data_IF_200234675338
#
_entry.id   IF_200234675338
#
_cell.length_a   1.000
_cell.length_b   1.000
_cell.length_c   1.000
_cell.angle_alpha   90.00
_cell.angle_beta   90.00
_cell.angle_gamma   90.00
#
_symmetry.space_group_name_H-M   'P 1'
#
loop_
_entity.id
_entity.type
_entity.pdbx_description
1 polymer ?
#
# COMPACT_ATOMS: atom_id res chain seq x y z
N UNK A 1 27.20 2.92 -4.17
CA UNK A 1 27.09 3.64 -3.28
C UNK A 1 26.64 2.90 -2.05
N UNK A 2 27.42 3.26 -1.05
CA UNK A 2 27.41 2.59 1.04
C UNK A 2 26.64 3.45 1.36
N UNK A 3 25.90 2.81 2.96
CA UNK A 3 25.53 3.68 3.75
C UNK A 3 26.42 4.98 4.44
N UNK A 4 27.98 4.63 4.43
CA UNK A 4 28.46 5.94 4.54
C UNK A 4 28.66 6.69 3.91
N UNK A 5 28.77 6.40 2.13
CA UNK A 5 28.22 7.85 1.19
C UNK A 5 26.82 8.50 1.61
N UNK A 6 26.08 7.65 2.41
CA UNK A 6 24.40 8.45 2.42
C UNK A 6 24.46 9.31 3.83
N UNK A 7 25.36 8.68 4.76
CA UNK A 7 25.59 9.38 5.82
C UNK A 7 26.54 10.74 5.31
N UNK A 8 27.53 10.42 4.81
CA UNK A 8 28.23 12.02 4.10
C UNK A 8 27.25 13.22 3.24
N UNK A 9 26.19 12.39 2.49
CA UNK A 9 25.45 13.48 2.11
C UNK A 9 24.45 14.02 2.81
N UNK A 10 23.75 12.77 3.45
CA UNK A 10 22.90 13.88 5.14
C UNK A 10 23.04 14.63 6.03
N UNK A 11 24.50 14.49 6.19
CA UNK A 11 25.15 15.79 7.03
C UNK A 11 24.61 17.22 5.86
N UNK A 12 24.76 16.65 5.19
CA UNK A 12 25.03 18.52 4.45
C UNK A 12 23.76 18.75 3.77
N UNK A 13 22.17 18.11 4.22
CA UNK A 13 21.44 18.34 3.97
C UNK A 13 20.39 19.13 5.57
N UNK A 14 19.24 20.15 5.09
CA UNK A 14 18.54 20.46 5.86
C UNK A 14 16.95 19.45 6.46
N UNK A 15 17.43 18.54 5.89
CA UNK A 15 16.29 17.30 6.75
C UNK A 15 16.83 17.45 8.10
N UNK A 16 15.92 17.37 9.04
CA UNK A 16 15.70 17.10 10.48
C UNK A 16 16.17 15.86 10.75
N UNK A 17 17.56 15.49 10.71
CA UNK A 17 18.03 14.00 10.21
C UNK A 17 18.09 13.60 11.69
N UNK A 18 17.97 14.32 13.13
CA UNK A 18 18.03 13.77 14.45
C UNK A 18 16.45 12.85 14.99
N UNK A 19 15.61 13.75 14.13
CA UNK A 19 13.71 12.94 14.35
C UNK A 19 13.52 12.30 13.52
N UNK A 20 14.62 11.53 12.65
CA UNK A 20 14.25 10.18 11.66
C UNK A 20 14.70 8.96 12.31
N UNK A 21 14.25 7.72 12.19
CA UNK A 21 14.44 6.40 12.68
C UNK A 21 14.92 5.94 11.67
N UNK A 22 16.27 5.67 11.72
CA UNK A 22 16.79 4.77 10.49
C UNK A 22 16.98 2.97 10.75
N UNK A 23 17.71 2.54 9.58
CA UNK A 23 17.50 1.61 9.21
C UNK A 23 18.73 1.06 7.75
N UNK A 24 19.69 0.35 8.26
CA UNK A 24 20.62 -0.41 6.91
C UNK A 24 19.83 -0.78 5.66
N UNK A 25 19.91 -0.93 4.64
CA UNK A 25 19.85 -0.74 3.76
C UNK A 25 20.51 -1.79 2.87
N UNK A 26 20.17 -2.94 2.20
CA UNK A 26 20.66 -3.74 1.60
C UNK A 26 19.97 -3.11 -0.05
N UNK A 27 21.20 -3.88 -0.76
CA UNK A 27 21.19 -3.48 -2.49
C UNK A 27 19.40 -3.63 -2.69
N UNK A 28 19.22 -5.11 -2.25
CA UNK A 28 17.78 -5.17 -2.35
C UNK A 28 16.67 -4.17 -2.27
N UNK A 29 17.13 -3.55 -1.42
CA UNK A 29 16.39 -2.63 -0.59
C UNK A 29 15.80 -3.41 0.26
N UNK A 30 16.39 -3.96 1.24
CA UNK A 30 15.69 -4.65 2.65
C UNK A 30 16.38 -4.18 3.58
N UNK A 31 15.46 -3.96 4.99
CA UNK A 31 15.64 -3.22 5.76
C UNK A 31 16.56 -3.81 7.28
N UNK A 32 17.65 -4.05 7.31
CA UNK A 32 18.56 -3.96 8.53
C UNK A 32 18.59 -3.48 9.89
N UNK A 33 18.99 -3.84 10.89
CA UNK A 33 18.80 -3.40 12.47
C UNK A 33 20.72 -2.68 11.76
N UNK A 34 21.09 -2.27 13.52
CA UNK A 34 22.73 -1.64 13.30
C UNK A 34 23.62 -2.78 13.78
N UNK A 35 22.91 -3.93 14.08
CA UNK A 35 23.67 -4.94 14.43
C UNK A 35 23.61 -5.59 13.20
N UNK A 36 23.67 -5.98 12.35
CA UNK A 36 23.50 -6.81 10.74
C UNK A 36 22.68 -7.70 10.40
N UNK A 37 21.25 -7.86 11.51
CA UNK A 37 20.28 -8.76 11.43
C UNK A 37 18.84 -7.63 10.91
N UNK A 38 17.93 -9.19 10.68
CA UNK A 38 17.08 -8.26 9.43
C UNK A 38 15.88 -7.57 10.69
N UNK A 39 15.36 -6.10 9.63
CA UNK A 39 14.77 -5.37 10.87
C UNK A 39 13.46 -5.52 10.28
N UNK A 40 12.27 -5.55 11.19
CA UNK A 40 11.17 -5.49 11.04
C UNK A 40 10.19 -3.71 10.97
N UNK A 41 9.53 -3.53 9.35
CA UNK A 41 8.87 -2.30 9.51
C UNK A 41 7.87 -2.09 10.10
N UNK A 42 7.56 -3.09 11.43
CA UNK A 42 6.68 -3.10 12.17
C UNK A 42 7.21 -2.89 13.21
N UNK A 43 8.45 -2.59 13.62
CA UNK A 43 8.83 -2.74 15.03
C UNK A 43 9.72 -1.44 15.23
N UNK A 44 9.33 -0.71 16.12
CA UNK A 44 9.61 0.97 16.49
C UNK A 44 11.43 0.96 16.77
N UNK A 45 11.30 -0.37 17.58
CA UNK A 45 12.79 -0.44 17.88
C UNK A 45 13.80 -1.26 17.26
N UNK A 46 13.39 -1.65 15.94
CA UNK A 46 13.98 -1.66 14.83
C UNK A 46 15.31 -0.65 14.14
N UNK A 47 14.39 0.23 14.55
CA UNK A 47 15.05 1.47 13.97
C UNK A 47 15.78 2.97 14.98
N UNK A 48 17.02 3.06 14.46
CA UNK A 48 17.92 3.95 15.48
C UNK A 48 18.14 5.24 14.89
N UNK A 49 18.19 6.44 16.26
CA UNK A 49 18.94 7.37 16.11
C UNK A 49 19.90 7.72 14.96
N UNK A 50 20.10 9.36 14.39
CA UNK A 50 21.26 9.13 13.60
C UNK A 50 22.38 9.31 14.18
N UNK A 51 22.30 9.58 15.99
CA UNK A 51 23.90 9.22 16.29
C UNK A 51 24.19 8.02 16.59
N UNK A 52 23.14 6.58 16.89
CA UNK A 52 23.65 5.20 16.75
C UNK A 52 24.21 5.21 15.71
N UNK A 53 23.83 5.53 14.57
CA UNK A 53 24.17 4.91 13.03
C UNK A 53 25.25 5.61 12.67
N UNK A 54 25.73 6.74 12.98
CA UNK A 54 27.15 7.09 13.09
C UNK A 54 28.02 6.01 14.01
N UNK A 55 27.46 5.49 14.92
CA UNK A 55 28.80 4.75 15.56
C UNK A 55 28.62 3.01 15.21
N UNK A 56 27.62 2.87 14.36
CA UNK A 56 27.39 1.67 13.33
C UNK A 56 28.85 1.03 12.94
N UNK A 57 29.46 0.22 13.54
CA UNK A 57 30.75 -0.78 13.04
C UNK A 57 30.59 -1.38 11.54
N UNK A 58 29.20 -1.75 10.73
CA UNK A 58 28.58 -2.32 9.96
C UNK A 58 27.96 -1.56 8.75
N UNK A 59 28.11 -0.22 8.35
CA UNK A 59 28.42 0.79 7.42
C UNK A 59 28.79 0.74 5.99
N UNK A 60 29.69 0.14 6.14
CA UNK A 60 30.06 -0.40 4.88
C UNK A 60 30.03 -2.06 4.46
N UNK A 61 29.30 -2.40 4.80
CA UNK A 61 28.46 -3.72 4.50
C UNK A 61 27.32 -3.68 3.74
N UNK A 62 26.47 -2.37 4.05
CA UNK A 62 25.49 -2.31 4.01
C UNK A 62 25.46 -1.22 3.12
N UNK A 63 24.70 -1.10 1.66
CA UNK A 63 24.54 0.02 0.43
C UNK A 63 23.65 1.23 0.93
N UNK A 64 23.15 1.48 1.80
CA UNK A 64 22.81 2.94 1.97
C UNK A 64 22.29 2.78 3.42
N UNK A 65 21.18 3.92 3.92
CA UNK A 65 20.33 3.98 5.24
C UNK A 65 18.79 4.13 4.15
N UNK A 66 18.02 3.72 5.30
CA UNK A 66 16.29 3.73 5.24
C UNK A 66 16.05 3.95 6.62
N UNK A 67 14.62 4.78 6.41
CA UNK A 67 13.67 5.51 7.26
C UNK A 67 12.29 4.81 7.47
N UNK A 68 11.87 4.67 8.77
CA UNK A 68 10.63 4.11 8.91
C UNK A 68 9.74 4.95 8.72
N UNK A 69 8.40 5.50 8.38
CA UNK A 69 7.76 6.17 7.97
C UNK A 69 6.96 6.61 8.70
N UNK A 70 6.53 5.95 9.88
CA UNK A 70 5.90 5.53 11.29
C UNK A 70 6.37 6.08 11.83
N UNK A 71 7.70 5.55 12.19
CA UNK A 71 8.52 6.03 13.26
C UNK A 71 9.72 7.42 13.39
N UNK A 72 9.75 7.69 12.08
CA UNK A 72 10.22 9.10 12.14
C UNK A 72 8.68 10.06 11.56
N UNK A 73 7.57 9.76 11.78
CA UNK A 73 6.15 10.58 11.28
C UNK A 73 6.34 11.60 10.49
N UNK A 74 6.37 10.75 9.27
CA UNK A 74 6.81 11.62 7.97
C UNK A 74 5.79 10.83 6.44
N UNK A 75 5.27 12.39 6.07
CA UNK A 75 4.84 11.33 4.67
C UNK A 75 5.89 11.26 3.53
N UNK A 76 5.80 10.20 2.80
CA UNK A 76 6.55 10.00 1.77
C UNK A 76 5.48 9.85 0.59
N UNK A 77 6.41 10.30 -0.36
CA UNK A 77 6.18 10.24 -1.35
C UNK A 77 7.36 10.05 -2.54
N UNK A 78 6.53 8.46 -3.22
CA UNK A 78 7.38 7.84 -4.63
C UNK A 78 7.15 8.15 -5.78
N UNK A 79 8.62 8.25 -6.45
CA UNK A 79 7.84 8.82 -7.58
C UNK A 79 9.06 7.28 -8.70
N UNK A 80 8.28 6.63 -9.19
CA UNK A 80 8.97 5.35 -9.90
C UNK A 80 9.37 5.28 -11.15
N UNK A 81 10.61 5.37 -11.71
CA UNK A 81 10.77 5.48 -13.29
C UNK A 81 10.87 6.68 -13.94
N UNK A 82 10.65 7.60 -12.98
CA UNK A 82 10.34 9.29 -13.67
C UNK A 82 11.66 10.49 -14.01
N UNK A 83 12.85 9.21 -13.86
CA UNK A 83 14.00 10.01 -14.37
C UNK A 83 14.66 9.20 -15.49
N UNK A 84 14.87 9.68 -16.81
CA UNK A 84 15.58 8.77 -17.99
C UNK A 84 16.87 8.59 -17.45
N UNK A 85 17.54 9.88 -17.31
CA UNK A 85 19.24 9.25 -17.19
C UNK A 85 19.12 9.59 -15.46
N UNK A 86 19.54 8.44 -15.19
CA UNK A 86 19.91 8.44 -13.53
C UNK A 86 20.52 9.97 -12.96
N UNK A 87 19.83 10.06 -11.83
CA UNK A 87 20.45 11.71 -11.38
C UNK A 87 20.34 12.99 -11.94
N UNK A 88 19.61 13.01 -12.79
CA UNK A 88 19.68 14.17 -13.92
C UNK A 88 18.33 14.47 -13.73
N UNK A 89 18.18 15.72 -13.35
CA UNK A 89 16.47 16.13 -12.82
C UNK A 89 16.19 17.20 -14.32
N UNK A 90 16.53 17.04 -15.39
CA UNK A 90 16.33 17.81 -16.47
C UNK A 90 15.90 16.62 -17.42
N UNK A 91 15.81 15.10 -17.37
CA UNK A 91 14.92 14.50 -18.17
C UNK A 91 13.73 13.50 -17.77
N UNK A 92 13.28 14.60 -16.22
CA UNK A 92 12.15 13.92 -15.49
C UNK A 92 10.85 14.09 -17.26
N UNK A 93 9.87 13.39 -16.38
CA UNK A 93 8.44 14.01 -17.60
C UNK A 93 7.77 15.08 -16.87
N UNK A 94 6.70 15.29 -17.67
CA UNK A 94 5.95 16.49 -17.23
C UNK A 94 4.99 16.21 -16.00
N UNK A 95 4.67 15.13 -15.90
CA UNK A 95 3.70 14.70 -14.53
C UNK A 95 4.66 15.09 -13.11
N UNK A 96 5.89 14.59 -13.66
CA UNK A 96 6.94 14.67 -12.34
C UNK A 96 7.30 15.98 -12.41
N UNK A 97 7.42 16.97 -13.01
CA UNK A 97 7.78 18.20 -13.11
C UNK A 97 6.46 19.02 -12.26
N UNK A 98 5.23 18.66 -12.61
CA UNK A 98 3.91 19.29 -11.95
C UNK A 98 3.90 18.85 -10.52
N UNK A 99 3.95 17.72 -10.12
CA UNK A 99 4.46 17.12 -8.79
C UNK A 99 5.48 17.70 -8.03
N UNK A 100 6.69 17.54 -8.42
CA UNK A 100 7.69 18.22 -7.92
C UNK A 100 7.55 19.95 -7.79
N UNK A 101 6.63 20.63 -8.91
CA UNK A 101 6.08 22.25 -8.24
C UNK A 101 5.39 22.40 -7.34
N UNK A 102 4.69 21.80 -6.79
CA UNK A 102 3.62 21.48 -5.44
C UNK A 102 4.21 21.28 -4.55
N UNK A 103 5.87 20.85 -3.88
CA UNK A 103 6.17 20.58 -3.11
C UNK A 103 7.61 21.35 -2.65
N UNK A 104 7.94 21.34 -4.20
CA UNK A 104 9.57 22.01 -4.00
C UNK A 104 9.62 23.61 -3.03
N UNK A 105 9.06 24.03 -2.45
CA UNK A 105 9.12 25.40 -1.41
C UNK A 105 9.12 25.03 0.19
N UNK A 106 8.66 23.81 0.40
CA UNK A 106 8.27 23.42 1.37
C UNK A 106 8.99 21.52 1.70
N UNK A 107 8.97 21.06 0.90
CA UNK A 107 9.55 19.68 1.13
C UNK A 107 10.92 19.35 0.97
N UNK A 108 11.56 18.11 1.58
CA UNK A 108 12.71 17.70 1.07
C UNK A 108 12.67 16.38 -0.13
N UNK A 109 13.23 16.84 -1.63
CA UNK A 109 13.22 15.93 -2.23
C UNK A 109 14.35 15.26 -2.59
N UNK A 110 14.88 13.96 -2.84
CA UNK A 110 15.85 13.46 -3.50
C UNK A 110 15.84 12.74 -4.89
N UNK A 111 16.86 11.77 -5.51
CA UNK A 111 16.44 11.24 -6.20
C UNK A 111 17.14 9.64 -4.82
N UNK A 112 16.01 8.74 -5.87
CA UNK A 112 16.02 7.59 -5.54
C UNK A 112 17.30 6.44 -5.37
N UNK A 113 17.28 5.62 -4.86
CA UNK A 113 18.19 4.88 -4.24
C UNK A 113 19.09 4.54 -5.60
N UNK A 114 17.93 4.22 -6.99
CA UNK A 114 18.43 3.84 -8.39
C UNK A 114 18.72 5.10 -9.19
N UNK A 115 18.75 6.22 -8.95
CA UNK A 115 19.10 7.38 -9.77
C UNK A 115 17.82 7.74 -10.38
N UNK A 116 16.84 6.60 -11.07
CA UNK A 116 15.86 6.67 -12.08
C UNK A 116 14.33 7.26 -10.98
N UNK A 117 14.33 6.97 -10.32
CA UNK A 117 12.70 7.58 -9.42
C UNK A 117 13.22 8.87 -8.60
N UNK A 118 12.24 9.68 -8.13
CA UNK A 118 12.25 10.70 -7.26
C UNK A 118 11.71 10.71 -5.82
N UNK A 119 12.22 10.74 -4.58
CA UNK A 119 11.22 10.60 -3.23
C UNK A 119 11.20 12.11 -2.37
N UNK A 120 10.01 12.29 -2.28
CA UNK A 120 9.82 13.76 -1.39
C UNK A 120 9.17 13.08 0.03
N UNK A 121 10.03 14.08 0.86
CA UNK A 121 9.42 13.67 2.36
C UNK A 121 9.27 15.13 3.39
N UNK A 122 7.62 14.89 3.81
CA UNK A 122 7.37 15.97 4.55
C UNK A 122 6.68 15.90 5.58
N UNK A 123 6.20 16.41 6.28
CA UNK A 123 5.43 16.35 7.73
C UNK A 123 4.17 16.90 7.52
N UNK A 124 3.24 16.15 7.49
CA UNK A 124 1.74 16.47 7.63
C UNK A 124 0.82 15.94 8.29
N UNK A 125 -0.35 16.50 9.30
CA UNK A 125 -1.41 15.65 10.02
C UNK A 125 -2.14 14.53 8.67
N UNK A 126 -2.90 13.40 9.24
CA UNK A 126 -3.32 12.96 8.86
C UNK A 126 -4.10 12.86 7.77
N UNK A 127 -4.50 12.26 6.68
CA UNK A 127 -5.74 12.66 5.59
C UNK A 127 -6.64 11.67 6.14
N UNK A 128 -7.84 12.54 6.89
CA UNK A 128 -8.87 11.05 7.02
C UNK A 128 -9.45 10.75 5.66
N UNK A 129 -10.14 9.27 6.01
CA UNK A 129 -10.64 8.35 5.21
C UNK A 129 -9.33 7.76 3.62
N UNK A 130 -8.40 7.96 3.96
CA UNK A 130 -7.31 7.83 2.92
C UNK A 130 -7.72 6.43 2.25
N UNK A 131 -7.71 5.81 2.82
CA UNK A 131 -7.66 4.17 2.48
C UNK A 131 -8.90 3.88 1.40
N UNK A 132 -9.78 4.80 1.98
CA UNK A 132 -11.06 4.25 1.06
C UNK A 132 -11.22 5.31 -0.44
N UNK A 133 -10.85 6.30 -0.33
CA UNK A 133 -10.71 7.34 -1.33
C UNK A 133 -9.48 7.33 -2.41
N UNK A 134 -8.17 6.68 -1.57
CA UNK A 134 -7.15 7.12 -2.68
C UNK A 134 -6.01 6.00 -2.53
N UNK A 135 -5.62 6.17 -3.40
CA UNK A 135 -4.82 4.90 -4.11
C UNK A 135 -3.30 4.99 -2.52
N UNK A 136 -3.06 3.60 -2.48
CA UNK A 136 -1.48 3.93 -1.71
C UNK A 136 -0.19 3.50 -3.08
N UNK A 137 -0.59 3.08 -3.97
CA UNK A 137 0.12 2.93 -4.46
C UNK A 137 -0.59 2.91 -6.58
N UNK A 138 -0.15 4.38 -7.02
CA UNK A 138 -1.01 4.07 -8.36
C UNK A 138 0.19 3.36 -9.27
N UNK A 139 -0.28 2.24 -9.38
CA UNK A 139 0.90 1.59 -10.35
C UNK A 139 0.67 1.97 -12.34
N UNK A 140 -0.71 2.69 -12.32
CA UNK A 140 -0.68 3.24 -13.62
C UNK A 140 -0.23 4.61 -13.84
N UNK A 141 0.53 5.03 -12.95
CA UNK A 141 1.60 6.45 -13.02
C UNK A 141 2.47 6.59 -12.08
N UNK A 142 2.98 5.48 -12.00
CA UNK A 142 4.17 4.65 -11.06
C UNK A 142 4.64 6.16 -9.72
N UNK A 143 3.37 6.09 -8.90
CA UNK A 143 2.98 7.21 -7.57
C UNK A 143 2.92 6.41 -6.77
N UNK A 144 3.34 6.52 -5.76
CA UNK A 144 2.74 5.55 -4.51
C UNK A 144 3.29 6.94 -2.98
N UNK A 145 2.31 6.81 -2.32
CA UNK A 145 2.15 7.79 -1.29
C UNK A 145 1.81 6.74 0.22
N UNK A 146 2.55 7.12 1.11
CA UNK A 146 3.00 6.55 2.09
C UNK A 146 2.81 7.86 3.33
N UNK A 147 1.74 7.98 4.07
CA UNK A 147 1.62 7.96 5.79
C UNK A 147 1.71 7.55 7.06
N UNK A 148 1.72 8.87 8.10
CA UNK A 148 2.39 7.68 9.32
C UNK A 148 1.90 7.05 9.71
N UNK A 149 0.27 7.20 9.94
CA UNK A 149 -0.86 6.14 10.05
C UNK A 149 -2.03 6.45 8.93
N UNK A 150 -3.12 5.57 8.54
CA UNK A 150 -3.90 5.47 7.47
C UNK A 150 -4.92 5.12 8.73
N UNK A 151 -6.00 6.17 8.33
CA UNK A 151 -7.42 6.21 9.48
C UNK A 151 -7.29 5.24 10.58
N UNK A 152 -6.70 5.72 11.59
CA UNK A 152 -5.99 4.98 12.96
C UNK A 152 -5.66 3.97 12.53
N UNK A 153 -4.73 3.88 11.19
CA UNK A 153 -3.89 2.16 11.54
C UNK A 153 -2.34 2.43 10.98
N UNK A 154 -1.28 2.49 11.86
CA UNK A 154 -0.23 2.37 11.59
C UNK A 154 0.09 1.87 10.03
N UNK A 155 1.36 2.88 9.88
CA UNK A 155 1.82 2.52 8.53
C UNK A 155 3.11 1.39 8.54
N UNK A 156 2.74 0.45 8.27
CA UNK A 156 4.21 -0.57 7.81
C UNK A 156 4.70 -0.22 6.56
N UNK A 157 5.39 0.85 6.67
CA UNK A 157 6.50 1.33 5.53
C UNK A 157 7.75 2.06 5.75
N UNK A 158 8.77 1.70 5.26
CA UNK A 158 9.81 2.29 5.11
C UNK A 158 10.21 2.68 3.58
N UNK A 159 11.22 3.77 3.31
CA UNK A 159 11.57 4.35 2.25
C UNK A 159 13.39 3.92 2.11
N UNK A 160 14.21 3.99 1.30
CA UNK A 160 15.37 4.01 1.73
C UNK A 160 15.61 5.96 1.24
N UNK A 161 16.70 5.88 2.02
CA UNK A 161 17.42 7.44 1.81
C UNK A 161 18.75 7.49 1.40
N UNK A 162 18.88 8.71 0.42
CA UNK A 162 20.49 8.58 -0.22
C UNK A 162 21.17 9.72 0.08
N UNK A 163 20.51 11.05 0.37
CA UNK A 163 20.64 12.49 0.56
C UNK A 163 21.16 12.84 -0.85
N UNK A 164 21.13 12.48 -2.22
CA UNK A 164 21.42 12.87 -3.64
C UNK A 164 19.67 14.26 -3.80
N UNK A 165 20.32 14.97 -3.53
CA UNK A 165 19.45 16.16 -3.20
C UNK A 165 18.70 16.90 -4.20
N UNK A 166 17.63 17.23 -4.58
CA UNK A 166 17.11 18.16 -5.46
C UNK A 166 16.24 19.44 -4.62
N UNK A 167 15.92 19.28 -3.93
CA UNK A 167 15.30 20.38 -2.92
C UNK A 167 15.65 20.21 -1.74
N UNK A 168 16.34 20.73 -1.15
CA UNK A 168 16.71 20.74 0.24
C UNK A 168 16.06 21.75 1.52
N UNK A 169 15.21 21.33 1.58
CA UNK A 169 13.83 21.73 2.54
C UNK A 169 14.10 21.28 3.96
N UNK A 170 13.63 21.97 5.10
CA UNK A 170 13.21 21.47 6.45
C UNK A 170 11.76 20.97 5.79
N UNK A 171 11.93 19.61 6.62
CA UNK A 171 10.36 19.00 6.26
C UNK A 171 9.81 19.29 8.00
N UNK A 172 10.34 19.93 9.28
CA UNK A 172 9.38 20.77 10.39
C UNK A 172 8.96 21.97 10.07
N UNK A 173 8.69 22.22 8.79
CA UNK A 173 7.59 24.12 9.08
C UNK A 173 6.71 23.66 10.07
N UNK A 174 6.16 24.94 10.63
CA UNK A 174 4.86 25.21 11.18
C UNK A 174 4.12 25.61 10.26
N UNK A 175 4.33 25.39 9.05
CA UNK A 175 3.23 25.75 8.13
C UNK A 175 2.56 24.68 7.52
N UNK A 176 0.72 24.57 7.65
CA UNK A 176 -0.16 23.25 7.15
C UNK A 176 -0.12 23.26 5.85
N UNK A 177 0.41 22.47 5.28
CA UNK A 177 0.62 22.12 3.99
C UNK A 177 -0.81 21.07 3.52
N UNK A 178 -1.38 20.63 4.22
CA UNK A 178 -2.26 19.54 4.17
C UNK A 178 -3.12 19.89 2.52
N UNK A 179 -3.40 21.34 2.38
CA UNK A 179 -4.02 21.31 1.28
C UNK A 179 -3.64 21.08 -0.19
N UNK A 180 -1.98 21.54 0.09
CA UNK A 180 -1.22 20.85 -1.03
C UNK A 180 -1.34 19.17 -1.13
N UNK A 181 -1.29 18.53 -0.08
CA UNK A 181 -1.39 17.45 -0.15
C UNK A 181 -2.39 16.77 -0.74
N UNK A 182 -3.57 17.22 0.23
CA UNK A 182 -5.50 17.16 -0.64
C UNK A 182 -5.11 16.98 -2.22
N UNK A 183 -4.35 18.11 -2.54
CA UNK A 183 -4.95 18.56 -4.18
C UNK A 183 -3.92 18.14 -4.84
N UNK A 184 -2.52 16.99 -4.68
CA UNK A 184 -1.77 15.88 -4.86
C UNK A 184 -2.64 14.66 -5.16
N UNK A 185 -3.01 14.71 -3.38
CA UNK A 185 -4.02 13.16 -3.57
C UNK A 185 -5.35 13.20 -4.53
N UNK A 186 -6.37 14.18 -4.76
CA UNK A 186 -7.05 14.24 -5.37
C UNK A 186 -6.58 14.35 -7.30
N UNK A 187 -5.55 14.93 -7.35
CA UNK A 187 -5.27 14.55 -9.11
C UNK A 187 -4.74 13.19 -9.51
N UNK A 188 -3.76 12.73 -8.11
CA UNK A 188 -2.94 11.72 -8.74
C UNK A 188 -3.31 10.63 -8.52
N UNK A 189 -3.99 10.52 -6.77
CA UNK A 189 -4.00 9.23 -6.20
C UNK A 189 -5.40 8.76 -5.66
N UNK A 190 -6.48 9.26 -6.48
CA UNK A 190 -8.18 8.83 -6.19
C UNK A 190 -8.12 7.79 -6.95
N UNK A 191 -8.52 6.74 -6.65
CA UNK A 191 -9.18 5.12 -7.13
C UNK A 191 -10.01 5.59 -7.83
N UNK A 192 -9.72 5.16 -9.36
CA UNK A 192 -10.83 4.92 -10.13
C UNK A 192 -11.45 4.42 -9.64
N UNK A 193 -13.05 5.04 -8.83
CA UNK A 193 -14.12 4.74 -8.84
C UNK A 193 -14.59 4.24 -10.31
N UNK A 194 -14.41 3.20 -10.38
CA UNK A 194 -15.60 3.20 -11.38
C UNK A 194 -17.15 3.14 -11.36
N UNK A 195 -16.96 4.33 -12.21
CA UNK A 195 -18.17 5.62 -11.84
C UNK A 195 -19.65 4.74 -11.91
N UNK A 196 -19.46 3.54 -11.56
CA UNK A 196 -21.23 2.98 -11.27
C UNK A 196 -20.94 2.33 -9.83
N UNK A 197 -20.19 2.14 -9.09
CA UNK A 197 -20.09 1.71 -7.63
C UNK A 197 -21.71 2.00 -7.00
N UNK A 198 -21.68 3.01 -6.79
CA UNK A 198 -23.35 4.01 -6.10
C UNK A 198 -24.73 3.36 -7.09
N UNK A 199 -24.33 3.31 -8.53
CA UNK A 199 -25.33 3.10 -9.46
C UNK A 199 -25.24 1.31 -9.18
N UNK A 200 -24.05 0.65 -8.83
CA UNK A 200 -24.18 -0.68 -9.30
C UNK A 200 -24.89 -1.47 -8.04
N UNK A 201 -24.27 -0.75 -6.40
CA UNK A 201 -25.16 -0.70 -5.65
C UNK A 201 -26.61 -1.00 -5.43
N UNK A 202 -27.11 -0.15 -6.44
CA UNK A 202 -28.77 0.21 -6.68
C UNK A 202 -29.33 -0.76 -7.54
N UNK A 203 -27.88 -1.62 -8.17
CA UNK A 203 -28.89 -2.50 -9.24
C UNK A 203 -28.59 -3.69 -8.95
N UNK A 204 -27.68 -3.77 -7.83
CA UNK A 204 -27.56 -4.93 -6.82
C UNK A 204 -28.87 -5.40 -6.61
N UNK A 205 -29.00 -4.81 -5.79
CA UNK A 205 -30.80 -5.04 -4.70
C UNK A 205 -31.83 -5.15 -6.01
N UNK A 206 -31.96 -5.08 -7.25
CA UNK A 206 -32.85 -5.84 -7.78
C UNK A 206 -32.86 -6.89 -7.83
N UNK A 207 -33.81 -7.72 -7.49
CA UNK A 207 -34.35 -9.08 -7.53
C UNK A 207 -33.83 -9.93 -9.04
N UNK A 208 -32.64 -9.85 -9.13
CA UNK A 208 -32.42 -10.76 -10.19
C UNK A 208 -32.37 -12.59 -10.00
N UNK A 209 -32.74 -13.32 -10.72
CA UNK A 209 -32.73 -14.57 -11.19
C UNK A 209 -31.32 -15.40 -10.60
N UNK A 210 -31.29 -16.40 -9.93
CA UNK A 210 -29.83 -16.85 -9.37
C UNK A 210 -29.47 -16.74 -10.82
N UNK A 211 -29.86 -17.73 -12.35
CA UNK A 211 -29.10 -17.92 -13.40
C UNK A 211 -28.49 -16.53 -14.00
N UNK A 212 -28.96 -15.58 -14.03
CA UNK A 212 -28.27 -13.84 -14.14
C UNK A 212 -27.10 -13.97 -13.27
N UNK A 213 -27.55 -14.29 -11.99
CA UNK A 213 -25.98 -13.98 -11.03
C UNK A 213 -24.82 -14.43 -11.53
N UNK A 214 -25.27 -15.98 -12.15
CA UNK A 214 -24.30 -17.13 -12.68
C UNK A 214 -23.56 -16.58 -14.03
N UNK A 215 -24.51 -16.12 -14.63
CA UNK A 215 -23.84 -15.29 -15.79
C UNK A 215 -22.80 -13.93 -15.68
N UNK A 216 -23.39 -13.15 -14.59
CA UNK A 216 -22.42 -12.50 -14.19
C UNK A 216 -21.10 -12.26 -13.48
N UNK A 217 -21.29 -13.67 -12.88
CA UNK A 217 -20.19 -13.94 -12.02
C UNK A 217 -18.94 -14.77 -13.66
N UNK A 218 -19.61 -15.71 -14.33
CA UNK A 218 -18.63 -16.23 -15.41
C UNK A 218 -18.41 -14.73 -16.15
N UNK A 219 -18.78 -13.76 -16.68
CA UNK A 219 -17.99 -12.17 -17.32
C UNK A 219 -17.22 -11.61 -16.40
N UNK A 220 -16.92 -11.89 -15.15
CA UNK A 220 -16.35 -11.49 -13.95
C UNK A 220 -15.25 -12.05 -13.79
N UNK A 221 -15.36 -13.80 -13.59
CA UNK A 221 -14.33 -14.73 -14.14
C UNK A 221 -13.20 -14.44 -15.28
N UNK A 222 -13.75 -13.90 -16.54
CA UNK A 222 -13.20 -13.46 -17.65
C UNK A 222 -12.37 -12.35 -17.66
N UNK A 223 -13.00 -11.10 -16.68
CA UNK A 223 -12.94 -10.06 -16.44
C UNK A 223 -11.84 -9.58 -15.55
N UNK A 224 -11.26 -10.76 -14.03
CA UNK A 224 -10.59 -10.60 -13.36
C UNK A 224 -10.21 -11.44 -13.01
N UNK A 225 -8.65 -11.59 -13.19
CA UNK A 225 -8.14 -12.50 -13.06
C UNK A 225 -7.36 -12.76 -11.51
N UNK A 226 -7.56 -11.40 -10.53
CA UNK A 226 -7.63 -12.26 -9.33
C UNK A 226 -8.84 -12.96 -8.71
N UNK A 227 -9.84 -12.42 -9.30
CA UNK A 227 -11.02 -13.24 -8.67
C UNK A 227 -11.40 -14.65 -9.65
N UNK A 228 -10.70 -14.76 -10.32
CA UNK A 228 -10.34 -16.23 -11.07
C UNK A 228 -9.44 -16.82 -10.41
N UNK A 229 -8.69 -16.32 -10.13
CA UNK A 229 -7.38 -17.58 -9.21
C UNK A 229 -8.34 -17.90 -7.79
N UNK A 230 -8.68 -16.76 -7.16
CA UNK A 230 -9.69 -17.45 -5.99
C UNK A 230 -10.75 -18.19 -6.43
N UNK A 231 -11.26 -17.98 -7.53
CA UNK A 231 -12.30 -19.00 -7.61
C UNK A 231 -12.35 -20.35 -8.20
N UNK A 232 -10.97 -20.78 -8.98
CA UNK A 232 -10.61 -21.75 -9.15
C UNK A 232 -9.16 -22.35 -8.67
N UNK A 233 -8.94 -22.72 -7.20
CA UNK A 233 -7.67 -23.06 -6.57
C UNK A 233 -6.73 -23.71 -7.40
N UNK A 234 -5.88 -23.38 -8.88
CA UNK A 234 -5.22 -23.74 -9.64
C UNK A 234 -4.05 -22.33 -9.95
N UNK A 235 -4.80 -21.24 -8.83
CA UNK A 235 -3.90 -19.85 -9.01
C UNK A 235 -2.84 -20.92 -9.30
N UNK A 236 -1.66 -20.21 -10.28
CA UNK A 236 -0.41 -20.14 -10.56
C UNK A 236 0.83 -19.78 -9.32
N UNK A 237 0.20 -18.76 -8.76
CA UNK A 237 1.05 -18.43 -7.56
C UNK A 237 1.20 -18.66 -6.44
N UNK A 238 2.17 -20.02 -5.64
CA UNK A 238 1.83 -19.59 -4.34
C UNK A 238 2.34 -18.21 -3.38
N UNK A 239 0.86 -17.62 -3.06
CA UNK A 239 1.59 -16.60 -2.25
C UNK A 239 1.22 -17.03 -0.58
N UNK A 240 1.96 -16.26 0.24
CA UNK A 240 1.65 -16.40 1.32
C UNK A 240 -0.18 -16.75 1.36
N UNK A 241 -1.02 -16.24 1.16
CA UNK A 241 -2.78 -16.20 0.98
C UNK A 241 -3.16 -17.72 0.77
N UNK A 242 -2.72 -18.19 0.02
CA UNK A 242 -2.76 -19.25 -0.18
C UNK A 242 -2.99 -20.94 0.85
N UNK A 243 -2.28 -20.08 1.76
CA UNK A 243 -2.11 -21.33 3.53
C UNK A 243 -3.62 -21.05 4.17
N UNK A 244 -4.39 -19.85 4.08
CA UNK A 244 -5.38 -19.37 4.82
C UNK A 244 -6.70 -19.72 3.96
N UNK A 245 -7.21 -20.74 4.03
CA UNK A 245 -8.84 -20.98 3.47
C UNK A 245 -9.59 -19.68 3.70
N UNK A 246 -9.49 -19.62 4.98
CA UNK A 246 -10.44 -18.51 5.33
C UNK A 246 -10.33 -17.29 4.97
N UNK A 247 -9.38 -16.49 4.82
CA UNK A 247 -8.78 -15.23 3.80
C UNK A 247 -9.28 -15.60 2.60
N UNK A 248 -8.96 -16.93 2.09
CA UNK A 248 -9.92 -16.91 0.62
C UNK A 248 -11.41 -17.28 0.77
N UNK A 249 -12.07 -17.73 1.32
CA UNK A 249 -13.35 -17.51 1.43
C UNK A 249 -14.01 -16.05 2.00
N UNK A 250 -13.20 -14.89 2.35
CA UNK A 250 -13.55 -13.85 2.68
C UNK A 250 -13.32 -12.95 1.30
N UNK A 251 -12.72 -13.42 0.45
CA UNK A 251 -12.18 -12.61 -0.60
C UNK A 251 -13.19 -12.81 -1.81
N UNK A 252 -13.76 -14.21 -1.63
CA UNK A 252 -14.61 -14.56 -2.46
C UNK A 252 -15.71 -14.10 -2.14
N UNK A 253 -16.32 -13.86 -1.19
CA UNK A 253 -17.70 -13.46 -0.52
C UNK A 253 -17.50 -12.34 -0.55
N UNK A 254 -16.50 -11.38 -0.17
CA UNK A 254 -16.43 -9.94 -0.48
C UNK A 254 -16.64 -9.47 -2.08
N UNK A 255 -16.14 -10.22 -2.84
CA UNK A 255 -16.22 -9.97 -4.35
C UNK A 255 -17.46 -10.15 -4.83
N UNK A 256 -18.24 -11.24 -4.33
CA UNK A 256 -19.75 -11.62 -4.95
C UNK A 256 -20.61 -10.45 -4.19
N UNK A 257 -20.17 -10.03 -3.26
CA UNK A 257 -20.97 -9.01 -2.32
C UNK A 257 -21.10 -8.02 -3.00
N UNK A 258 -19.86 -7.44 -3.33
CA UNK A 258 -19.53 -5.95 -3.81
C UNK A 258 -19.69 -5.72 -5.25
N UNK A 259 -19.93 -7.08 -6.25
CA UNK A 259 -20.02 -6.78 -7.97
C UNK A 259 -21.15 -7.48 -8.57
N UNK A 260 -21.51 -8.48 -7.51
CA UNK A 260 -22.69 -9.56 -8.36
C UNK A 260 -24.20 -9.40 -7.69
N UNK A 261 -24.26 -9.54 -6.07
CA UNK A 261 -25.49 -9.08 -5.83
C UNK A 261 -25.22 -8.82 -4.11
N UNK A 262 -25.78 -8.19 -3.43
CA UNK A 262 -25.83 -8.12 -1.84
C UNK A 262 -27.14 -9.24 -0.86
N UNK A 263 -27.73 -10.00 -2.12
CA UNK A 263 -28.64 -10.69 -1.62
C UNK A 263 -27.72 -12.27 -0.83
N UNK A 264 -28.17 -12.67 0.42
CA UNK A 264 -26.89 -13.13 1.38
C UNK A 264 -26.77 -14.53 0.99
N UNK A 265 -28.69 -15.14 0.45
CA UNK A 265 -28.49 -16.14 0.50
C UNK A 265 -28.15 -16.71 -1.34
N UNK A 266 -28.36 -15.51 -2.54
CA UNK A 266 -28.05 -16.03 -3.34
C UNK A 266 -26.03 -15.71 -3.54
N UNK A 267 -25.39 -15.36 -2.46
CA UNK A 267 -24.29 -15.10 -2.48
C UNK A 267 -24.09 -16.69 -2.02
N UNK A 268 -24.41 -17.20 -0.68
CA UNK A 268 -24.23 -18.17 -0.41
C UNK A 268 -24.25 -19.52 -1.28
N UNK A 269 -24.98 -19.54 -2.54
CA UNK A 269 -25.18 -20.39 -3.07
C UNK A 269 -24.20 -19.97 -4.62
N UNK A 270 -23.88 -19.09 -4.57
CA UNK A 270 -22.82 -18.91 -5.79
C UNK A 270 -21.60 -18.93 -5.19
N UNK A 271 -21.47 -18.83 -3.98
CA UNK A 271 -19.96 -19.24 -3.39
C UNK A 271 -20.05 -20.52 -3.05
N UNK A 272 -20.98 -21.74 -3.10
CA UNK A 272 -21.10 -22.97 -3.18
C UNK A 272 -20.75 -23.84 -4.43
N UNK A 273 -21.00 -22.95 -5.57
CA UNK A 273 -20.92 -23.07 -6.76
C UNK A 273 -19.35 -23.27 -6.94
N UNK A 274 -18.44 -22.07 -6.42
CA UNK A 274 -17.43 -22.04 -6.97
C UNK A 274 -16.44 -23.76 -6.90
N UNK A 275 -15.10 -23.92 -7.35
CA UNK A 275 -14.68 -24.74 -7.88
C UNK A 275 -13.85 -24.97 -6.74
N UNK A 276 -13.53 -23.10 -5.91
CA UNK A 276 -12.79 -23.27 -4.61
C UNK A 276 -13.43 -23.75 -3.46
N UNK A 277 -14.94 -24.09 -3.05
CA UNK A 277 -15.71 -24.38 -2.26
C UNK A 277 -15.60 -26.12 -2.72
N UNK A 278 -16.20 -26.41 -3.99
CA UNK A 278 -15.61 -28.21 -4.21
C UNK A 278 -14.85 -28.93 -3.85
N UNK A 279 -13.44 -28.05 -3.59
CA UNK A 279 -11.93 -29.11 -3.04
C UNK A 279 -12.40 -28.76 -1.67
N UNK A 280 -13.07 -28.08 -0.93
CA UNK A 280 -13.17 -28.12 0.22
C UNK A 280 -12.88 -29.79 0.86
N UNK A 281 -11.87 -29.70 2.21
CA UNK A 281 -12.58 -30.89 2.85
C UNK A 281 -13.57 -31.30 3.66
N UNK A 282 -13.89 -32.38 4.26
CA UNK A 282 -15.33 -33.10 4.98
C UNK A 282 -15.15 -32.03 6.20
N UNK A 283 -13.77 -31.69 6.89
CA UNK A 283 -13.66 -30.24 8.19
C UNK A 283 -13.98 -29.16 7.89
N UNK A 284 -13.72 -28.90 6.76
CA UNK A 284 -14.21 -27.82 6.13
C UNK A 284 -15.41 -27.58 5.55
N UNK A 285 -16.06 -27.72 5.35
CA UNK A 285 -17.94 -28.65 5.13
C UNK A 285 -18.22 -28.54 6.05
N UNK A 286 -17.83 -29.29 7.54
CA UNK A 286 -18.38 -29.39 8.57
C UNK A 286 -18.29 -27.75 9.02
N UNK A 287 -17.52 -26.82 9.07
CA UNK A 287 -17.20 -25.94 9.75
C UNK A 287 -18.16 -25.16 8.87
N UNK A 288 -18.34 -24.78 7.64
CA UNK A 288 -19.25 -24.16 6.98
C UNK A 288 -20.41 -24.43 7.30
N UNK A 289 -21.17 -25.66 7.35
CA UNK A 289 -22.52 -25.99 7.45
C UNK A 289 -22.82 -26.16 8.77
N UNK A 290 -21.70 -25.97 10.33
CA UNK A 290 -22.21 -25.55 11.93
C UNK A 290 -22.82 -25.27 11.73
N UNK A 291 -23.90 -25.21 12.82
CA UNK A 291 -24.83 -24.53 13.57
C UNK A 291 -25.74 -23.04 12.37
N UNK A 292 -26.16 -23.80 11.62
CA UNK A 292 -27.15 -23.00 10.30
C UNK A 292 -25.78 -22.14 9.67
N UNK A 293 -24.87 -22.31 9.48
CA UNK A 293 -23.83 -21.44 8.62
C UNK A 293 -23.66 -20.44 9.45
N UNK A 294 -23.03 -20.75 10.57
CA UNK A 294 -22.32 -19.54 11.32
C UNK A 294 -21.69 -18.65 11.25
N UNK A 295 -20.58 -19.53 10.65
CA UNK A 295 -19.34 -19.10 9.78
C UNK A 295 -19.86 -18.36 8.79
N UNK A 296 -20.04 -18.67 7.84
CA UNK A 296 -20.57 -17.74 6.55
C UNK A 296 -21.09 -16.51 7.20
N UNK A 297 -22.35 -16.59 7.97
CA UNK A 297 -22.82 -15.11 8.74
C UNK A 297 -21.98 -14.22 8.97
N UNK A 298 -21.15 -15.14 9.78
CA UNK A 298 -20.07 -14.06 10.82
C UNK A 298 -19.07 -13.61 9.56
N UNK A 299 -18.59 -14.13 8.50
CA UNK A 299 -18.11 -13.76 7.52
C UNK A 299 -18.58 -12.76 6.30
N UNK A 300 -19.96 -12.86 6.28
CA UNK A 300 -21.27 -11.53 5.77
C UNK A 300 -20.99 -10.34 6.63
N UNK A 301 -20.92 -10.52 7.91
CA UNK A 301 -21.02 -9.60 8.60
C UNK A 301 -20.12 -8.56 9.04
N UNK A 302 -18.98 -9.37 8.74
CA UNK A 302 -17.64 -8.54 8.69
C UNK A 302 -17.34 -7.84 6.96
N UNK A 303 -18.24 -8.34 6.56
CA UNK A 303 -17.74 -7.71 4.92
C UNK A 303 -19.02 -6.20 4.81
N UNK A 304 -20.19 -6.83 5.39
CA UNK A 304 -21.10 -5.46 5.23
C UNK A 304 -20.65 -4.67 6.33
N UNK A 305 -19.77 -4.61 7.64
CA UNK A 305 -19.16 -3.82 8.99
C UNK A 305 -17.90 -3.06 7.95
N UNK A 306 -17.02 -3.93 6.53
CA UNK A 306 -16.48 -3.40 6.50
C UNK A 306 -16.83 -2.66 5.42
N UNK A 307 -17.84 -2.81 4.31
CA UNK A 307 -18.66 -1.63 3.00
C UNK A 307 -19.57 -0.69 3.89
N UNK A 308 -19.89 -0.65 4.99
CA UNK A 308 -20.58 0.06 6.05
C UNK A 308 -19.79 1.26 6.35
N UNK A 309 -18.22 1.24 6.69
CA UNK A 309 -17.90 2.66 6.47
C UNK A 309 -17.24 3.48 5.73
N UNK A 310 -17.85 3.27 4.53
CA UNK A 310 -17.79 3.93 3.01
C UNK A 310 -18.69 4.99 2.99
#
# INVERSE_FOLDING_TARGET
MSALDCIERLSKTNIPYENLRYCLASKDKNPYRLDGTRASVNKYEDFATFGEVLDCPHLEEFAGLGISIQASNVVGIDLDHCVEEPLNINTINQQTKDILDMFKDFAYIEFSFSGKGIRILTRQNEIENYRSRYYIKNTSIGVEYYQPTFDGITSNRYVTITGNTIYNNHIDTKEDHSGTLKTFLDKYMVKETKSDSGAIIEHLNEDKSIDKLRMMVKRHLILNQGFQDDWFKDGIHPTKADRDESERDFRILSYLYCNITTNVDMIKQLFEESTFFKTKDSKHIHKWEYNDYRYFKYQISKIKEYHSKD
#
